data_IF_731173450701
#
_entry.id   IF_731173450701
#
_cell.length_a   1.000
_cell.length_b   1.000
_cell.length_c   1.000
_cell.angle_alpha   90.00
_cell.angle_beta   90.00
_cell.angle_gamma   90.00
#
_symmetry.space_group_name_H-M   'P 1'
#
loop_
_entity.id
_entity.type
_entity.pdbx_description
1 polymer ?
#
# COMPACT_ATOMS: atom_id res chain seq x y z
N UNK A 1 -14.73 -62.70 37.64
CA UNK A 1 -13.79 -62.02 37.43
C UNK A 1 -14.92 -60.39 36.85
N UNK A 2 -14.72 -59.20 38.11
CA UNK A 2 -15.85 -58.20 37.44
C UNK A 2 -14.81 -57.07 36.36
N UNK A 3 -14.84 -57.07 35.31
CA UNK A 3 -13.87 -55.72 34.96
C UNK A 3 -14.53 -54.41 35.20
N UNK A 4 -13.50 -53.44 35.81
CA UNK A 4 -14.48 -52.25 35.93
C UNK A 4 -14.14 -51.22 35.08
N UNK A 5 -14.60 -51.11 34.15
CA UNK A 5 -14.22 -49.82 32.78
C UNK A 5 -13.62 -48.69 33.80
N UNK A 6 -13.18 -47.77 34.14
CA UNK A 6 -12.69 -46.38 34.43
C UNK A 6 -13.20 -45.63 33.25
N UNK A 7 -14.05 -44.66 33.32
CA UNK A 7 -14.46 -43.75 33.19
C UNK A 7 -13.40 -42.93 32.98
N UNK A 8 -12.72 -42.34 31.51
CA UNK A 8 -11.94 -41.03 31.73
C UNK A 8 -12.54 -39.50 31.74
N UNK A 9 -12.25 -38.99 32.67
CA UNK A 9 -12.55 -37.49 32.70
C UNK A 9 -12.62 -36.89 31.24
N UNK A 10 -13.31 -35.95 30.83
CA UNK A 10 -13.73 -34.64 29.96
C UNK A 10 -12.87 -33.85 30.41
N UNK A 11 -11.85 -33.29 30.14
CA UNK A 11 -11.42 -32.27 30.64
C UNK A 11 -12.19 -30.85 29.87
N UNK A 12 -13.19 -30.19 30.16
CA UNK A 12 -13.70 -29.35 29.77
C UNK A 12 -12.58 -27.66 29.15
N UNK A 13 -11.91 -27.93 28.13
CA UNK A 13 -11.16 -27.30 27.85
C UNK A 13 -11.21 -25.65 28.20
N UNK A 14 -10.25 -25.18 29.02
CA UNK A 14 -10.11 -23.65 29.03
C UNK A 14 -10.40 -23.13 28.04
N UNK A 15 -11.00 -22.21 27.81
CA UNK A 15 -11.41 -20.99 26.83
C UNK A 15 -10.13 -20.27 27.24
N UNK A 16 -8.37 -20.30 26.27
CA UNK A 16 -7.77 -19.63 26.48
C UNK A 16 -8.05 -18.06 26.28
N UNK A 17 -8.28 -16.96 27.06
CA UNK A 17 -8.74 -15.81 26.76
C UNK A 17 -7.09 -15.53 25.96
N UNK A 18 -7.60 -15.30 24.91
CA UNK A 18 -6.44 -14.60 23.45
C UNK A 18 -5.65 -13.76 23.70
N UNK A 19 -4.85 -13.22 25.00
CA UNK A 19 -3.85 -12.22 25.08
C UNK A 19 -3.80 -12.45 23.74
N UNK A 20 -4.33 -10.76 23.48
CA UNK A 20 -3.84 -10.09 21.67
C UNK A 20 -2.81 -9.71 21.93
N UNK A 21 -1.71 -10.17 21.15
CA UNK A 21 -0.11 -9.89 21.44
C UNK A 21 0.15 -8.63 20.29
N UNK A 22 1.02 -7.48 21.00
CA UNK A 22 1.08 -6.34 20.66
C UNK A 22 1.26 -6.41 19.04
N UNK A 23 0.95 -5.84 18.15
CA UNK A 23 1.92 -5.36 16.36
C UNK A 23 2.95 -5.14 16.76
N UNK A 24 4.34 -6.16 16.07
CA UNK A 24 5.55 -5.93 16.76
C UNK A 24 6.42 -6.03 15.23
N UNK A 25 7.53 -6.29 15.47
CA UNK A 25 8.75 -6.05 14.28
C UNK A 25 8.57 -7.48 13.77
N UNK A 26 8.55 -8.67 14.45
CA UNK A 26 7.93 -9.82 14.37
C UNK A 26 6.92 -9.98 12.88
N UNK A 27 5.66 -9.15 13.30
CA UNK A 27 4.63 -8.79 11.95
C UNK A 27 4.97 -8.67 11.14
N UNK A 28 5.96 -7.56 10.85
CA UNK A 28 6.65 -6.55 9.66
C UNK A 28 7.19 -7.95 8.92
N UNK A 29 8.70 -8.82 9.88
CA UNK A 29 9.19 -9.65 9.07
C UNK A 29 8.47 -10.35 8.52
N UNK A 30 7.04 -10.75 9.07
CA UNK A 30 5.98 -11.73 8.75
C UNK A 30 4.89 -11.37 7.36
N UNK A 31 4.85 -10.24 7.10
CA UNK A 31 4.42 -9.84 5.96
C UNK A 31 5.19 -9.79 4.81
N UNK A 32 6.64 -9.44 5.60
CA UNK A 32 7.58 -9.25 4.47
C UNK A 32 7.87 -10.76 3.71
N UNK A 33 7.77 -11.90 4.90
CA UNK A 33 8.02 -13.02 4.10
C UNK A 33 6.90 -13.67 2.98
N UNK A 34 5.77 -12.97 2.88
CA UNK A 34 4.98 -12.91 1.69
C UNK A 34 5.14 -13.21 0.48
N UNK A 35 5.03 -14.10 -0.30
CA UNK A 35 4.87 -13.79 -2.05
C UNK A 35 3.85 -13.58 -2.35
N UNK A 36 3.40 -12.19 -3.09
CA UNK A 36 2.19 -11.72 -3.05
C UNK A 36 1.34 -10.90 -4.12
N UNK A 37 1.80 -11.82 -5.46
CA UNK A 37 1.65 -10.69 -6.34
C UNK A 37 -0.17 -10.58 -6.68
N UNK A 38 -0.30 -9.37 -6.93
CA UNK A 38 -2.16 -9.14 -7.52
C UNK A 38 -2.99 -9.91 -8.00
N UNK A 39 -4.00 -10.51 -7.02
CA UNK A 39 -4.83 -10.89 -7.71
C UNK A 39 -4.67 -12.66 -7.33
N UNK A 40 -3.58 -12.94 -6.86
CA UNK A 40 -2.72 -14.31 -6.29
C UNK A 40 -3.25 -14.98 -5.24
N UNK A 41 -3.18 -16.03 -4.97
CA UNK A 41 -3.41 -16.79 -3.67
C UNK A 41 -2.30 -16.01 -2.50
N UNK A 42 -1.03 -15.67 -2.97
CA UNK A 42 -0.24 -15.18 -1.69
C UNK A 42 -0.78 -13.72 -1.33
N UNK A 43 -1.61 -13.01 -2.12
CA UNK A 43 -1.98 -11.78 -1.77
C UNK A 43 -3.32 -12.44 -1.20
N UNK A 44 -4.14 -13.23 -1.16
CA UNK A 44 -5.22 -13.81 -0.56
C UNK A 44 -4.53 -14.66 1.10
N UNK A 45 -3.71 -14.36 1.22
CA UNK A 45 -3.00 -15.04 2.35
C UNK A 45 -2.73 -13.86 3.08
N UNK A 46 -2.10 -12.53 2.45
CA UNK A 46 -2.16 -11.79 2.87
C UNK A 46 -3.20 -10.69 3.50
N UNK A 47 -4.52 -10.77 3.01
CA UNK A 47 -6.00 -10.34 3.14
C UNK A 47 -6.35 -11.21 4.43
N UNK A 48 -6.26 -12.49 4.71
CA UNK A 48 -6.53 -13.39 5.21
C UNK A 48 -5.47 -13.04 6.59
N UNK A 49 -4.10 -12.59 6.41
CA UNK A 49 -3.21 -12.25 7.29
C UNK A 49 -3.52 -10.68 8.41
N UNK A 50 -4.01 -9.36 7.57
CA UNK A 50 -4.81 -8.89 8.21
C UNK A 50 -6.12 -8.54 8.84
N UNK A 51 -6.91 -9.87 8.42
CA UNK A 51 -8.33 -9.96 8.78
C UNK A 51 -8.32 -10.67 10.10
N UNK A 52 -7.62 -11.71 10.36
CA UNK A 52 -7.26 -12.41 11.49
C UNK A 52 -6.82 -11.75 12.56
N UNK A 53 -5.35 -10.66 12.20
CA UNK A 53 -5.65 -9.88 13.21
C UNK A 53 -6.28 -8.18 13.74
N UNK A 54 -6.97 -8.33 12.54
CA UNK A 54 -8.12 -7.69 13.17
C UNK A 54 -9.12 -7.78 14.32
N UNK A 55 -9.64 -9.06 13.74
CA UNK A 55 -10.82 -10.15 14.44
C UNK A 55 -9.65 -10.13 15.66
N UNK A 56 -8.33 -10.87 15.93
CA UNK A 56 -7.81 -10.82 17.18
C UNK A 56 -7.82 -9.77 18.11
N UNK A 57 -8.07 -8.73 17.71
CA UNK A 57 -7.42 -7.06 17.94
C UNK A 57 -9.28 -7.04 19.07
N UNK A 58 -10.22 -7.75 18.09
CA UNK A 58 -11.63 -7.07 17.95
C UNK A 58 -11.63 -5.82 18.24
N UNK A 59 -11.46 -5.66 16.18
CA UNK A 59 -11.44 -4.30 15.83
C UNK A 59 -12.52 -5.03 14.53
N UNK A 60 -13.80 -4.55 14.61
CA UNK A 60 -14.73 -4.24 13.92
C UNK A 60 -14.11 -3.75 12.35
N UNK A 61 -14.46 -4.93 11.20
CA UNK A 61 -13.92 -4.09 9.91
C UNK A 61 -15.09 -5.15 8.80
N UNK A 62 -14.96 -4.24 7.65
CA UNK A 62 -15.93 -4.36 6.59
C UNK A 62 -14.69 -5.03 5.55
N UNK A 63 -15.35 -5.36 4.42
CA UNK A 63 -14.50 -5.39 2.55
C UNK A 63 -15.34 -5.30 2.10
N UNK A 64 -15.31 -4.64 0.69
CA UNK A 64 -16.13 -4.44 -0.06
C UNK A 64 -16.16 -5.20 -1.01
N UNK A 65 -17.13 -4.60 -2.34
CA UNK A 65 -16.83 -5.62 -3.61
C UNK A 65 -15.73 -6.17 -4.32
N UNK A 66 -14.63 -5.57 -4.52
CA UNK A 66 -13.22 -5.82 -5.01
C UNK A 66 -12.33 -6.42 -3.98
N UNK A 67 -13.01 -6.56 -2.51
CA UNK A 67 -12.18 -6.85 -1.83
C UNK A 67 -11.41 -6.34 -0.80
N UNK A 68 -10.94 -4.66 -0.76
CA UNK A 68 -10.41 -4.16 -0.07
C UNK A 68 -10.62 -3.82 1.44
N UNK A 69 -9.63 -4.35 2.66
CA UNK A 69 -10.36 -4.44 4.11
C UNK A 69 -10.62 -3.01 4.11
N UNK A 70 -11.47 -2.55 4.53
CA UNK A 70 -12.03 -1.25 5.68
C UNK A 70 -12.15 -1.46 6.89
N UNK A 71 -11.42 -0.48 7.65
CA UNK A 71 -11.72 -0.31 9.13
C UNK A 71 -11.67 1.41 9.13
N UNK A 72 -12.73 1.30 10.04
CA UNK A 72 -13.46 2.91 10.33
C UNK A 72 -13.64 3.18 11.99
N UNK A 73 -12.39 4.10 12.42
CA UNK A 73 -12.21 4.78 13.51
C UNK A 73 -12.42 6.12 13.14
N UNK A 74 -12.70 6.91 12.89
CA UNK A 74 -13.67 7.94 12.56
C UNK A 74 -14.14 8.27 13.49
N UNK A 75 -13.71 9.45 14.63
CA UNK A 75 -14.81 9.86 15.33
C UNK A 75 -16.34 10.38 14.62
N UNK A 76 -16.84 10.22 15.54
CA UNK A 76 -18.31 10.10 15.26
C UNK A 76 -18.97 11.58 15.59
N UNK A 77 -18.23 12.58 16.06
CA UNK A 77 -18.32 13.92 16.04
C UNK A 77 -17.56 15.16 15.22
N UNK A 78 -17.93 16.02 14.66
CA UNK A 78 -16.78 16.86 13.50
C UNK A 78 -15.42 17.43 14.39
N UNK A 79 -14.48 17.28 13.54
CA UNK A 79 -13.22 17.47 13.93
C UNK A 79 -12.78 18.18 12.51
N UNK A 80 -11.58 19.25 12.78
CA UNK A 80 -10.73 19.78 11.95
C UNK A 80 -10.15 19.21 10.34
N UNK A 81 -9.49 17.66 11.31
CA UNK A 81 -9.27 17.10 9.90
C UNK A 81 -9.86 15.53 10.23
N UNK A 82 -9.96 14.68 9.14
CA UNK A 82 -10.61 13.15 9.18
C UNK A 82 -9.95 12.72 7.74
N UNK A 83 -8.96 11.96 8.69
CA UNK A 83 -7.79 10.92 7.89
C UNK A 83 -8.55 10.17 7.24
N UNK A 84 -8.13 9.91 6.26
CA UNK A 84 -8.10 8.41 5.61
C UNK A 84 -6.53 7.91 5.43
N UNK A 85 -6.00 6.42 6.10
CA UNK A 85 -4.88 6.05 6.12
C UNK A 85 -4.92 4.87 4.97
N UNK A 86 -3.67 4.50 3.99
CA UNK A 86 -3.83 3.96 2.75
C UNK A 86 -2.45 3.13 2.86
N UNK A 87 -2.52 1.91 2.69
CA UNK A 87 -1.27 0.94 2.19
C UNK A 87 -1.79 -0.56 1.00
N UNK A 88 -1.23 -0.86 0.25
CA UNK A 88 -1.81 -1.74 -0.65
C UNK A 88 -1.49 -3.42 -0.24
N UNK A 89 -1.83 -4.51 -0.91
CA UNK A 89 -1.80 -5.81 -0.06
C UNK A 89 -1.13 -6.68 -1.17
N UNK A 90 -1.14 -5.98 -2.33
CA UNK A 90 -0.30 -7.28 -3.40
C UNK A 90 1.39 -6.37 -3.43
N UNK A 91 2.16 -6.86 -4.05
CA UNK A 91 3.65 -6.73 -4.89
C UNK A 91 3.60 -6.95 -6.43
N UNK A 92 4.95 -6.93 -6.75
CA UNK A 92 5.48 -7.49 -8.07
C UNK A 92 6.16 -8.35 -8.22
N UNK A 93 5.78 -9.19 -7.08
CA UNK A 93 6.66 -10.77 -7.49
C UNK A 93 6.00 -11.41 -8.58
N UNK A 94 7.16 -11.80 -9.57
CA UNK A 94 6.90 -12.32 -10.39
C UNK A 94 6.26 -13.43 -10.35
N UNK A 95 7.25 -14.50 -9.58
CA UNK A 95 6.65 -15.84 -9.65
C UNK A 95 5.60 -16.44 -8.99
N UNK A 96 4.18 -15.69 -9.64
CA UNK A 96 3.13 -15.79 -9.34
C UNK A 96 2.59 -17.32 -9.21
N UNK A 97 3.25 -18.22 -9.97
CA UNK A 97 2.55 -19.76 -10.88
C UNK A 97 3.27 -20.52 -9.51
N UNK A 98 3.63 -20.15 -8.40
CA UNK A 98 4.29 -21.42 -7.89
C UNK A 98 3.52 -21.50 -6.43
N UNK A 99 3.47 -23.04 -5.84
CA UNK A 99 2.67 -23.13 -4.71
C UNK A 99 3.32 -22.67 -3.67
N UNK A 100 4.46 -22.07 -3.27
CA UNK A 100 4.88 -21.26 -2.47
C UNK A 100 5.15 -20.12 -2.53
N UNK A 101 4.28 -19.13 -1.16
CA UNK A 101 3.62 -17.98 -1.05
C UNK A 101 4.37 -17.62 0.31
N UNK A 102 5.70 -18.31 -0.02
CA UNK A 102 6.76 -17.58 1.29
C UNK A 102 8.15 -17.60 0.75
N UNK A 103 8.94 -16.76 1.11
CA UNK A 103 9.92 -16.31 1.11
C UNK A 103 11.23 -16.14 2.20
N UNK A 104 11.87 -16.61 1.85
CA UNK A 104 13.08 -16.15 3.23
C UNK A 104 13.64 -14.48 2.82
N UNK A 105 14.26 -14.14 4.67
CA UNK A 105 14.50 -13.23 4.90
C UNK A 105 16.16 -13.36 5.38
N UNK A 106 16.72 -11.96 5.02
CA UNK A 106 17.96 -11.96 5.85
C UNK A 106 18.67 -10.58 6.12
N UNK A 107 19.26 -10.39 7.08
CA UNK A 107 20.03 -9.37 7.53
C UNK A 107 21.03 -8.53 6.34
N UNK A 108 21.08 -7.73 5.79
CA UNK A 108 21.95 -7.49 5.06
C UNK A 108 22.94 -6.64 5.61
N UNK A 109 22.57 -6.16 6.92
CA UNK A 109 23.24 -5.07 7.46
C UNK A 109 22.65 -5.05 9.54
N UNK A 110 23.07 -6.04 9.80
CA UNK A 110 22.21 -6.33 10.92
C UNK A 110 22.73 -5.35 12.64
N UNK A 111 23.88 -4.33 11.95
CA UNK A 111 23.78 -2.88 12.68
C UNK A 111 22.94 -2.11 12.36
N UNK A 112 22.76 -1.88 11.38
CA UNK A 112 21.73 -0.87 11.38
C UNK A 112 20.36 -1.44 11.32
N UNK A 113 20.22 -2.81 11.16
CA UNK A 113 18.92 -3.22 10.93
C UNK A 113 18.11 -3.28 9.61
N UNK A 114 18.70 -3.53 8.53
CA UNK A 114 18.71 -3.21 7.33
C UNK A 114 18.01 -4.68 7.02
N UNK A 115 17.25 -5.26 6.36
CA UNK A 115 16.66 -6.52 5.74
C UNK A 115 16.69 -6.47 4.21
N UNK A 116 16.83 -7.59 3.75
CA UNK A 116 16.49 -7.92 2.65
C UNK A 116 16.24 -9.67 2.26
N UNK A 117 16.18 -9.69 1.03
CA UNK A 117 16.29 -10.99 0.31
C UNK A 117 18.11 -11.47 0.59
N UNK A 118 17.76 -12.87 0.42
CA UNK A 118 19.07 -13.92 0.85
C UNK A 118 19.75 -13.92 -0.62
N UNK A 119 21.12 -13.40 -0.92
CA UNK A 119 21.66 -13.35 -1.80
C UNK A 119 21.61 -14.68 -3.30
N UNK A 120 20.78 -15.48 -2.92
CA UNK A 120 20.53 -17.26 -3.35
C UNK A 120 18.74 -17.03 -3.69
N UNK A 121 18.21 -16.19 -3.53
CA UNK A 121 16.71 -16.00 -3.19
C UNK A 121 15.68 -16.19 -4.87
N UNK A 122 15.05 -16.95 -4.66
CA UNK A 122 14.57 -16.75 -6.64
C UNK A 122 13.29 -15.87 -6.20
N UNK A 123 13.00 -15.19 -5.66
CA UNK A 123 11.95 -14.13 -5.32
C UNK A 123 12.80 -12.77 -5.75
N UNK A 124 11.92 -12.26 -6.85
CA UNK A 124 11.96 -11.09 -7.60
C UNK A 124 12.26 -9.92 -6.44
N UNK A 125 10.92 -9.83 -5.23
CA UNK A 125 11.31 -8.74 -4.90
C UNK A 125 11.41 -9.07 -3.00
N UNK A 126 11.75 -7.82 -1.91
CA UNK A 126 11.59 -8.05 -0.62
C UNK A 126 9.40 -7.97 -0.76
N UNK A 127 9.21 -7.21 -1.37
CA UNK A 127 7.48 -6.81 -1.07
C UNK A 127 7.65 -5.76 0.34
N UNK A 128 8.55 -4.67 0.47
CA UNK A 128 8.52 -4.31 1.28
C UNK A 128 7.82 -2.67 1.22
N UNK A 129 7.64 -2.58 -0.28
CA UNK A 129 6.53 -1.97 -0.89
C UNK A 129 5.23 -2.86 -1.68
N UNK A 130 4.05 -2.73 -0.71
CA UNK A 130 3.49 -1.78 0.44
C UNK A 130 3.35 -2.85 1.72
N UNK A 131 4.46 -3.50 1.43
CA UNK A 131 4.25 -4.36 3.29
C UNK A 131 4.22 -3.96 4.37
N UNK A 132 5.55 -3.08 4.20
CA UNK A 132 5.91 -1.71 5.40
C UNK A 132 4.57 -1.14 6.00
N UNK A 133 3.61 -0.21 4.97
CA UNK A 133 2.63 0.68 4.80
C UNK A 133 1.94 -0.75 5.44
N UNK A 134 0.97 -1.36 5.21
CA UNK A 134 0.64 -2.86 5.68
C UNK A 134 0.66 -2.95 7.28
N UNK A 135 1.73 -3.17 7.39
CA UNK A 135 2.53 -3.32 8.93
C UNK A 135 2.16 -2.03 9.77
N UNK A 136 2.46 -0.86 9.20
CA UNK A 136 2.19 0.43 9.94
C UNK A 136 0.42 0.49 9.78
N UNK A 137 -0.05 0.48 9.30
CA UNK A 137 -2.07 0.68 9.12
C UNK A 137 -1.72 -0.28 10.70
N UNK A 138 -2.06 -1.77 10.63
CA UNK A 138 -2.21 -2.48 11.55
C UNK A 138 -1.38 -1.97 13.37
N UNK A 139 -0.36 -1.14 13.10
CA UNK A 139 0.06 -0.87 14.36
C UNK A 139 -0.61 0.34 15.30
N UNK A 140 -1.19 1.08 13.91
CA UNK A 140 -1.97 2.18 14.06
C UNK A 140 -3.58 1.90 14.72
N UNK A 141 -3.59 1.23 13.97
CA UNK A 141 -5.24 0.63 14.17
C UNK A 141 -5.32 -0.12 15.64
N UNK A 142 -4.07 -0.93 15.97
CA UNK A 142 -4.05 -1.54 17.21
C UNK A 142 -4.00 -0.36 18.60
N UNK A 143 -3.39 0.95 18.04
CA UNK A 143 -3.18 1.80 18.96
C UNK A 143 -4.47 2.57 18.98
N UNK A 144 -5.58 2.20 18.41
CA UNK A 144 -6.84 3.22 18.43
C UNK A 144 -6.56 4.52 18.02
N UNK A 145 -5.75 4.88 16.84
CA UNK A 145 -5.45 6.50 16.59
C UNK A 145 -6.46 6.26 15.53
N UNK A 146 -7.33 7.69 15.44
CA UNK A 146 -8.65 7.85 15.10
C UNK A 146 -8.69 8.12 13.19
N UNK A 147 -9.03 7.24 12.62
CA UNK A 147 -8.96 7.37 10.46
C UNK A 147 -10.14 6.45 10.69
N UNK A 148 -10.14 6.70 9.08
CA UNK A 148 -10.44 5.55 8.15
C UNK A 148 -9.11 4.72 7.33
N UNK A 149 -9.42 3.68 7.86
CA UNK A 149 -8.10 2.50 7.31
C UNK A 149 -8.62 1.71 6.16
N UNK A 150 -7.87 1.89 4.91
CA UNK A 150 -8.24 1.20 3.75
C UNK A 150 -7.04 0.20 3.24
N UNK A 151 -7.12 -0.86 3.47
CA UNK A 151 -6.14 -2.16 2.39
C UNK A 151 -6.39 -2.04 1.50
N UNK A 152 -5.82 -1.10 -0.08
CA UNK A 152 -6.21 -1.74 -1.03
C UNK A 152 -5.20 -3.21 -1.87
N UNK A 153 -6.68 -3.50 -2.85
CA UNK A 153 -5.53 -4.50 -3.55
C UNK A 153 -5.79 -4.26 -4.63
N UNK A 154 -3.99 -4.45 -5.39
CA UNK A 154 -4.24 -4.67 -6.95
C UNK A 154 -3.56 -3.06 -7.22
N UNK A 155 -2.85 -2.10 -5.83
CA UNK A 155 -2.06 -0.81 -6.73
C UNK A 155 -0.86 -1.52 -7.66
N UNK A 156 -0.46 -2.55 -8.03
CA UNK A 156 0.64 -2.40 -8.79
C UNK A 156 -0.05 -2.78 -9.97
N UNK A 157 -0.80 -3.22 -10.03
CA UNK A 157 -1.70 -3.18 -11.53
C UNK A 157 -2.33 -1.94 -12.01
N UNK A 158 -2.54 -0.97 -11.32
CA UNK A 158 -3.19 0.29 -11.73
C UNK A 158 -4.01 0.83 -10.74
N UNK A 159 -3.71 0.63 -9.42
CA UNK A 159 -4.63 1.37 -8.00
C UNK A 159 -6.18 0.67 -8.93
N UNK A 160 -6.55 -0.90 -9.22
CA UNK A 160 -7.51 -0.78 -9.13
C UNK A 160 -8.81 -1.26 -8.07
N UNK A 161 -7.65 -1.05 -7.12
CA UNK A 161 -8.86 -1.39 -5.85
C UNK A 161 -9.22 -0.29 -5.25
N UNK A 162 -8.39 0.80 -5.08
CA UNK A 162 -8.57 2.60 -4.91
C UNK A 162 -9.90 2.94 -5.70
N UNK A 163 -9.22 2.76 -7.24
CA UNK A 163 -10.46 3.29 -7.91
C UNK A 163 -12.19 3.12 -7.75
N UNK A 164 -11.83 1.17 -7.72
CA UNK A 164 -13.06 0.68 -7.00
C UNK A 164 -13.66 1.25 -6.24
N UNK A 165 -12.95 1.28 -5.01
CA UNK A 165 -13.38 2.13 -3.82
C UNK A 165 -13.85 3.86 -4.09
N UNK A 166 -13.23 4.56 -4.55
CA UNK A 166 -13.64 5.84 -5.34
C UNK A 166 -15.40 5.76 -5.85
N UNK A 167 -15.45 4.83 -6.68
CA UNK A 167 -16.58 4.68 -7.60
C UNK A 167 -17.55 4.26 -6.65
N UNK A 168 -17.63 3.29 -5.86
CA UNK A 168 -18.59 2.79 -4.98
C UNK A 168 -19.52 3.41 -4.56
N UNK A 169 -20.69 3.56 -5.11
CA UNK A 169 -21.93 4.23 -4.24
C UNK A 169 -21.66 4.30 -2.59
N UNK A 170 -21.72 3.43 -1.90
CA UNK A 170 -21.40 2.97 -0.80
C UNK A 170 -20.53 3.83 -0.33
N UNK A 171 -19.62 4.39 -0.62
CA UNK A 171 -18.29 5.13 0.04
C UNK A 171 -18.85 6.85 -0.54
N UNK A 172 -20.10 7.02 -1.39
CA UNK A 172 -20.55 8.38 -1.97
C UNK A 172 -20.21 9.46 -0.64
N UNK A 173 -21.38 8.94 0.10
CA UNK A 173 -21.12 10.06 1.29
C UNK A 173 -20.12 10.10 2.26
N UNK A 174 -19.23 8.81 2.21
CA UNK A 174 -18.38 9.20 3.08
C UNK A 174 -17.09 9.51 2.30
N UNK A 175 -16.36 9.39 1.40
CA UNK A 175 -15.49 10.28 0.73
C UNK A 175 -15.26 12.02 0.68
N UNK A 176 -16.27 12.53 0.39
CA UNK A 176 -16.19 14.26 0.85
C UNK A 176 -16.28 14.38 2.30
N UNK A 177 -16.87 13.63 3.28
CA UNK A 177 -16.22 14.37 4.41
C UNK A 177 -15.06 14.32 4.98
N UNK A 178 -13.97 13.40 4.40
CA UNK A 178 -12.58 13.25 4.58
C UNK A 178 -11.74 14.38 4.23
N UNK A 179 -10.87 14.68 4.83
CA UNK A 179 -9.88 16.27 4.51
C UNK A 179 -8.24 15.58 4.03
N UNK A 180 -8.03 14.63 4.72
CA UNK A 180 -6.63 14.10 3.84
C UNK A 180 -6.63 12.41 3.94
N UNK A 181 -5.88 11.88 2.57
CA UNK A 181 -5.65 10.84 2.02
C UNK A 181 -3.94 10.28 2.38
N UNK A 182 -3.46 10.04 3.17
CA UNK A 182 -2.13 9.76 3.90
C UNK A 182 -2.15 8.45 3.15
N UNK A 183 -1.14 7.89 1.80
CA UNK A 183 -0.35 6.48 1.59
C UNK A 183 1.12 6.36 2.45
N UNK A 184 0.93 5.32 3.40
CA UNK A 184 2.49 4.77 3.90
C UNK A 184 3.40 4.15 2.64
N UNK A 185 3.51 4.31 1.60
CA UNK A 185 3.82 3.72 0.20
C UNK A 185 5.11 4.32 -0.44
N UNK A 186 6.08 4.83 0.40
CA UNK A 186 6.51 5.83 -0.48
C UNK A 186 8.21 5.25 0.20
N UNK A 187 9.08 4.77 -0.94
CA UNK A 187 10.92 4.91 -0.85
C UNK A 187 11.22 5.81 0.36
N UNK A 188 12.65 5.80 0.88
CA UNK A 188 13.19 6.58 1.57
C UNK A 188 13.08 6.75 2.71
N UNK A 189 13.49 7.77 3.37
CA UNK A 189 13.32 8.48 4.47
C UNK A 189 12.70 9.36 5.07
N UNK A 190 12.68 10.97 3.78
CA UNK A 190 12.11 12.35 3.76
C UNK A 190 11.33 12.38 3.18
N UNK A 191 10.83 11.83 2.13
CA UNK A 191 9.01 12.49 1.54
C UNK A 191 7.91 12.38 2.17
N UNK A 192 7.90 13.33 1.87
CA UNK A 192 6.01 13.74 1.90
C UNK A 192 5.50 14.26 0.42
N UNK A 193 4.68 12.85 -0.35
CA UNK A 193 4.77 13.84 -1.62
C UNK A 193 3.63 14.91 -1.64
N UNK A 194 3.76 16.02 -2.85
CA UNK A 194 2.87 16.74 -3.18
C UNK A 194 2.33 16.71 -4.14
N UNK A 195 3.34 15.95 -5.21
CA UNK A 195 2.94 15.87 -6.32
C UNK A 195 3.15 14.62 -7.24
N UNK A 196 1.84 14.16 -7.97
CA UNK A 196 1.99 12.58 -8.67
C UNK A 196 1.60 12.69 -9.74
N UNK A 197 2.13 12.31 -10.91
CA UNK A 197 2.20 12.16 -11.88
C UNK A 197 1.95 13.21 -12.58
N UNK A 198 2.70 14.70 -12.12
CA UNK A 198 2.46 15.91 -12.47
C UNK A 198 1.52 16.73 -12.20
N UNK A 199 0.42 16.37 -11.44
CA UNK A 199 -0.82 16.80 -10.55
C UNK A 199 -0.55 17.04 -9.23
N UNK A 200 -0.59 18.17 -8.61
CA UNK A 200 -0.75 18.62 -7.19
C UNK A 200 -1.63 17.98 -6.44
N UNK A 201 -0.99 16.77 -6.05
CA UNK A 201 -1.82 16.11 -4.48
C UNK A 201 -2.41 16.64 -3.06
N UNK A 202 -1.58 17.52 -2.97
CA UNK A 202 -1.22 18.15 -1.58
C UNK A 202 -0.19 19.58 -1.14
N UNK A 203 -0.83 20.60 -0.75
CA UNK A 203 -0.13 21.42 -0.90
C UNK A 203 0.75 21.60 0.48
N UNK A 204 1.24 22.48 -0.35
CA UNK A 204 3.13 22.77 0.50
C UNK A 204 2.68 23.37 2.06
N UNK A 205 1.49 24.25 2.48
CA UNK A 205 1.64 24.11 3.61
C UNK A 205 1.15 23.01 4.71
N UNK A 206 0.44 22.50 3.88
CA UNK A 206 0.46 20.44 4.68
C UNK A 206 1.29 20.05 4.91
N UNK A 207 2.13 19.78 3.73
CA UNK A 207 3.79 18.69 3.88
C UNK A 207 4.63 20.01 5.00
N UNK A 208 4.72 21.11 4.89
CA UNK A 208 5.65 21.65 5.46
C UNK A 208 4.89 21.78 7.14
N UNK A 209 3.45 21.56 7.47
CA UNK A 209 3.27 21.48 8.81
C UNK A 209 3.46 20.35 9.27
N UNK A 210 3.06 19.01 8.36
CA UNK A 210 3.17 17.70 8.71
C UNK A 210 4.67 17.33 9.04
N UNK A 211 5.72 18.05 8.37
CA UNK A 211 7.06 17.72 8.52
C UNK A 211 7.19 18.42 9.68
N UNK A 212 7.16 19.30 10.46
CA UNK A 212 6.95 20.18 11.38
C UNK A 212 6.68 18.95 12.53
N UNK A 213 5.52 18.33 12.82
CA UNK A 213 4.81 17.52 13.57
C UNK A 213 6.19 16.53 13.43
N UNK A 214 6.55 15.65 12.29
CA UNK A 214 7.46 14.72 12.81
C UNK A 214 8.54 15.17 13.47
N UNK A 215 9.09 16.03 13.13
CA UNK A 215 10.34 16.94 13.77
C UNK A 215 10.17 17.04 15.11
N UNK A 216 8.99 17.42 15.63
CA UNK A 216 8.78 18.02 16.89
C UNK A 216 8.10 16.22 17.73
N UNK A 217 7.67 15.33 17.44
CA UNK A 217 7.91 14.47 17.93
C UNK A 217 8.83 13.49 17.41
N UNK A 218 9.76 13.60 16.81
CA UNK A 218 11.11 12.84 16.68
C UNK A 218 12.14 13.53 15.90
N UNK A 219 13.25 14.28 16.21
CA UNK A 219 13.81 15.55 16.02
C UNK A 219 15.33 14.73 14.50
N UNK A 220 15.47 13.29 14.51
CA UNK A 220 15.81 12.88 13.69
C UNK A 220 14.71 12.20 12.36
N UNK A 221 13.49 12.08 12.44
CA UNK A 221 12.71 12.61 11.20
C UNK A 221 12.80 13.56 10.57
N UNK A 222 13.53 13.98 9.53
CA UNK A 222 13.27 15.04 8.89
C UNK A 222 12.91 15.23 7.28
N UNK A 223 11.09 15.11 7.64
CA UNK A 223 10.69 15.39 6.47
C UNK A 223 10.74 16.31 5.26
N UNK A 224 10.44 16.13 4.15
CA UNK A 224 10.05 17.27 3.28
C UNK A 224 9.52 17.16 1.83
N UNK A 225 8.64 18.14 1.38
CA UNK A 225 7.49 17.94 0.15
C UNK A 225 8.98 17.49 -1.06
N UNK A 226 7.95 16.39 -1.92
CA UNK A 226 8.84 15.99 -2.79
C UNK A 226 7.70 15.47 -3.97
N UNK A 227 8.38 15.17 -4.70
CA UNK A 227 7.78 14.76 -6.22
C UNK A 227 7.59 13.22 -6.42
N UNK A 228 6.41 12.63 -6.16
CA UNK A 228 6.33 10.99 -6.56
C UNK A 228 5.62 10.68 -8.30
N UNK A 229 5.61 9.02 -8.17
CA UNK A 229 4.85 8.38 -9.16
C UNK A 229 3.54 8.14 -8.27
N UNK A 230 2.51 6.97 -9.21
CA UNK A 230 1.20 7.11 -8.39
C UNK A 230 1.50 6.50 -7.40
N UNK A 231 0.53 6.43 -6.41
CA UNK A 231 0.20 5.29 -5.21
C UNK A 231 -1.32 5.14 -4.87
N UNK A 232 -2.13 4.64 -4.76
CA UNK A 232 -3.68 4.66 -4.13
C UNK A 232 -4.31 6.10 -4.59
N UNK A 233 -3.58 7.10 -3.26
CA UNK A 233 -3.74 8.53 -2.40
C UNK A 233 -4.25 9.28 -4.12
N UNK A 234 -3.28 9.22 -5.01
CA UNK A 234 -3.87 9.50 -6.45
C UNK A 234 -5.20 9.63 -6.83
N UNK A 235 -5.72 8.56 -6.66
CA UNK A 235 -7.14 8.51 -7.11
C UNK A 235 -8.14 9.39 -5.79
N UNK A 236 -7.90 9.67 -5.04
CA UNK A 236 -9.01 10.61 -4.15
C UNK A 236 -8.45 11.89 -4.63
N UNK A 237 -7.62 12.85 -5.40
CA UNK A 237 -7.18 14.48 -5.77
C UNK A 237 -8.03 15.01 -5.74
N UNK A 238 -9.15 14.58 -6.57
CA UNK A 238 -10.32 15.59 -6.70
C UNK A 238 -11.35 15.60 -5.55
N UNK A 239 -11.52 14.86 -4.69
CA UNK A 239 -12.72 14.59 -3.64
C UNK A 239 -12.14 14.98 -2.76
N UNK A 240 -10.98 14.57 -2.25
CA UNK A 240 -9.90 15.13 -0.73
C UNK A 240 -9.11 15.84 -0.82
N UNK A 241 -8.67 17.32 -0.04
CA UNK A 241 -8.18 18.34 -0.35
C UNK A 241 -6.57 17.37 -0.22
N UNK A 242 -5.96 16.90 1.11
CA UNK A 242 -4.77 16.63 1.02
C UNK A 242 -4.65 15.34 0.41
N UNK A 243 -3.98 14.61 -0.69
CA UNK A 243 -3.27 13.51 -0.69
C UNK A 243 -1.80 12.83 -1.17
N UNK A 244 -1.79 12.44 -0.14
CA UNK A 244 0.08 11.92 -0.07
C UNK A 244 0.29 10.67 0.02
N UNK A 245 1.86 10.82 -0.16
CA UNK A 245 2.34 9.60 0.04
C UNK A 245 3.60 9.90 0.87
N UNK A 246 4.57 9.21 2.05
CA UNK A 246 5.25 9.33 3.09
C UNK A 246 5.72 7.91 3.05
N UNK A 247 7.57 8.67 2.62
CA UNK A 247 8.39 7.47 3.34
C UNK A 247 8.79 6.78 4.28
N UNK A 248 8.56 5.25 3.91
CA UNK A 248 8.89 4.39 5.25
C UNK A 248 9.72 3.38 4.87
N UNK A 249 10.86 3.82 4.35
CA UNK A 249 12.68 3.03 4.81
C UNK A 249 12.46 2.31 4.16
N UNK A 250 11.89 1.57 2.56
CA UNK A 250 12.23 0.83 2.01
C UNK A 250 12.83 1.35 0.97
N UNK A 251 13.81 0.54 0.05
CA UNK A 251 14.54 0.83 -1.07
C UNK A 251 14.46 0.21 -2.20
N UNK A 252 15.00 0.67 -3.46
CA UNK A 252 15.02 -0.54 -4.56
C UNK A 252 13.89 -1.25 -4.72
N UNK A 253 12.62 -1.10 -4.76
CA UNK A 253 11.76 -1.57 -4.54
C UNK A 253 11.82 -2.24 -6.03
N UNK A 254 10.53 -3.33 -6.82
CA UNK A 254 10.42 -3.71 -7.72
C UNK A 254 11.30 -4.53 -7.80
N UNK A 255 12.46 -4.67 -7.58
CA UNK A 255 13.93 -5.22 -7.67
C UNK A 255 13.55 -6.50 -6.67
N UNK A 256 14.97 -7.45 -6.79
CA UNK A 256 15.64 -8.32 -6.23
C UNK A 256 16.61 -7.96 -4.82
N UNK A 257 16.92 -6.59 -5.21
CA UNK A 257 18.02 -5.91 -4.18
C UNK A 257 16.86 -4.92 -3.20
N UNK A 258 15.89 -4.95 -3.45
CA UNK A 258 14.74 -4.37 -2.29
C UNK A 258 15.27 -4.23 -1.12
N UNK A 259 15.02 -3.83 -0.09
CA UNK A 259 15.77 -3.83 0.99
C UNK A 259 14.34 -2.19 2.33
N UNK A 260 14.45 -3.00 3.86
CA UNK A 260 13.72 -2.04 4.41
C UNK A 260 14.54 -2.07 5.68
N UNK A 261 15.04 -0.62 6.33
CA UNK A 261 15.28 -0.35 7.16
C UNK A 261 14.28 -0.64 8.25
N UNK A 262 14.21 -1.55 9.53
CA UNK A 262 13.46 -1.82 10.62
C UNK A 262 13.58 -1.25 11.43
N UNK A 263 14.82 -0.40 11.38
CA UNK A 263 14.97 0.37 13.00
C UNK A 263 14.23 2.02 12.31
N UNK A 264 14.10 2.44 11.11
CA UNK A 264 13.31 3.47 10.75
C UNK A 264 11.89 3.36 10.18
N UNK A 265 11.27 2.03 10.34
CA UNK A 265 9.66 2.16 10.31
C UNK A 265 9.20 1.98 11.58
N UNK A 266 9.91 1.41 12.98
CA UNK A 266 9.79 1.39 13.92
C UNK A 266 9.52 2.72 14.93
N UNK A 267 10.58 3.56 14.27
CA UNK A 267 10.56 4.53 14.80
C UNK A 267 9.49 5.10 14.47
N UNK A 268 9.23 5.54 12.61
CA UNK A 268 8.21 6.30 11.78
C UNK A 268 7.08 5.90 13.09
N UNK A 269 6.42 4.52 12.79
CA UNK A 269 5.32 3.88 13.99
C UNK A 269 5.42 4.49 15.14
N UNK A 270 6.47 5.05 16.25
CA UNK A 270 6.49 5.38 17.25
C UNK A 270 5.94 7.42 17.05
N UNK A 271 6.13 7.92 16.26
CA UNK A 271 5.99 9.17 15.67
C UNK A 271 4.58 9.33 15.40
N UNK A 272 4.56 8.50 14.65
CA UNK A 272 2.62 8.21 14.15
C UNK A 272 1.72 8.43 15.20
N UNK A 273 2.21 7.59 15.77
CA UNK A 273 1.09 6.97 17.26
C UNK A 273 1.27 8.95 17.82
N UNK A 274 1.91 9.11 17.90
CA UNK A 274 1.91 10.95 19.15
C UNK A 274 1.35 12.15 18.12
N UNK A 275 1.29 11.68 16.67
CA UNK A 275 0.74 13.12 16.05
C UNK A 275 -0.75 12.91 16.07
N UNK A 276 -1.40 14.67 16.26
CA UNK A 276 -2.64 14.74 16.94
C UNK A 276 -3.09 14.74 14.99
N UNK A 277 -3.75 13.64 14.66
CA UNK A 277 -4.54 13.66 13.26
C UNK A 277 -5.53 14.62 13.10
N UNK A 278 -6.25 14.59 14.41
CA UNK A 278 -7.60 15.56 14.60
C UNK A 278 -7.47 16.82 13.80
N UNK A 279 -6.46 17.75 14.05
CA UNK A 279 -5.93 18.71 14.13
C UNK A 279 -5.29 19.32 12.81
N UNK A 280 -4.94 18.47 11.73
CA UNK A 280 -4.17 18.70 10.39
C UNK A 280 -5.08 19.88 9.58
N UNK A 281 -4.31 20.89 9.38
CA UNK A 281 -4.47 22.16 8.35
C UNK A 281 -5.08 21.53 7.16
N UNK A 282 -5.98 21.49 6.40
CA UNK A 282 -5.82 21.69 4.86
C UNK A 282 -6.24 23.06 3.87
N UNK A 283 -5.39 23.03 3.11
CA UNK A 283 -4.83 23.78 2.15
C UNK A 283 -5.64 24.20 0.49
N UNK A 284 -5.93 23.12 0.36
CA UNK A 284 -6.02 22.86 -1.40
C UNK A 284 -7.69 22.39 -1.45
N UNK A 285 -8.21 23.33 -2.46
CA UNK A 285 -9.48 23.00 -3.03
C UNK A 285 -9.75 21.87 -3.75
N UNK A 286 -10.33 20.14 -3.61
CA UNK A 286 -10.28 19.53 -4.52
C UNK A 286 -10.92 19.26 -5.68
N UNK A 287 -12.22 20.94 -5.82
CA UNK A 287 -12.32 20.90 -6.81
C UNK A 287 -12.14 21.92 -8.06
N UNK A 288 -11.35 22.49 -7.43
CA UNK A 288 -10.00 23.07 -8.37
C UNK A 288 -8.97 22.57 -9.11
N UNK A 289 -8.43 20.95 -9.09
CA UNK A 289 -7.43 20.17 -9.69
C UNK A 289 -7.79 19.66 -10.51
N UNK A 290 -7.52 19.39 -11.42
CA UNK A 290 -7.46 18.51 -12.65
C UNK A 290 -7.44 16.84 -11.83
N UNK A 291 -8.30 15.71 -11.82
CA UNK A 291 -8.32 14.55 -11.31
C UNK A 291 -6.80 13.73 -11.59
N UNK A 292 -6.32 13.03 -10.76
CA UNK A 292 -5.01 12.42 -11.39
C UNK A 292 -5.21 11.08 -12.29
N UNK A 293 -6.28 10.94 -11.97
CA UNK A 293 -6.86 10.02 -13.23
C UNK A 293 -6.77 10.50 -14.66
N UNK A 294 -6.96 11.83 -14.93
CA UNK A 294 -6.96 12.77 -16.05
C UNK A 294 -5.72 12.88 -16.65
N UNK A 295 -5.17 13.61 -15.19
CA UNK A 295 -3.92 13.83 -15.79
C UNK A 295 -2.97 12.72 -16.20
N UNK A 296 -3.06 11.43 -15.66
CA UNK A 296 -2.35 10.11 -16.47
C UNK A 296 -2.85 9.97 -18.03
N UNK A 297 -4.11 10.44 -18.33
CA UNK A 297 -3.94 10.63 -19.89
C UNK A 297 -3.50 11.65 -20.97
N UNK A 298 -3.53 12.53 -19.88
CA UNK A 298 -2.62 14.33 -20.36
C UNK A 298 -1.17 13.74 -20.55
N UNK A 299 -0.45 12.95 -19.52
CA UNK A 299 1.05 12.85 -19.38
C UNK A 299 1.14 11.44 -19.66
N UNK A 300 0.07 10.26 -20.07
CA UNK A 300 0.49 9.66 -21.23
C UNK A 300 0.25 10.01 -22.80
N UNK A 301 -0.61 10.89 -23.24
CA UNK A 301 -0.20 11.75 -24.00
C UNK A 301 1.43 12.73 -24.14
N UNK A 302 1.38 13.44 -23.16
CA UNK A 302 2.89 14.17 -23.28
C UNK A 302 4.17 12.72 -23.01
N UNK A 303 3.95 11.77 -22.38
CA UNK A 303 4.95 10.97 -22.75
C UNK A 303 4.76 10.24 -24.12
N UNK A 304 4.11 9.92 -24.58
CA UNK A 304 4.24 9.29 -25.73
C UNK A 304 4.61 10.45 -26.48
N UNK A 305 4.33 11.77 -26.98
CA UNK A 305 5.36 12.53 -27.73
C UNK A 305 6.62 12.53 -27.61
N UNK A 306 7.44 12.52 -26.25
CA UNK A 306 8.83 12.03 -26.08
C UNK A 306 9.40 10.57 -26.28
N UNK A 307 8.36 10.03 -26.16
CA UNK A 307 8.95 8.23 -26.47
C UNK A 307 8.49 7.89 -28.12
N UNK A 308 9.63 8.37 -28.83
CA UNK A 308 10.31 8.56 -29.63
C UNK A 308 9.59 7.63 -30.64
N UNK A 309 9.89 7.91 -32.39
CA UNK A 309 9.15 7.04 -33.41
C UNK A 309 9.39 5.38 -33.01
N UNK A 310 9.72 4.41 -32.17
CA UNK A 310 10.07 3.69 -31.65
C UNK A 310 8.49 3.09 -31.05
N UNK A 311 7.82 3.50 -30.08
CA UNK A 311 6.31 3.49 -29.80
C UNK A 311 5.70 2.95 -30.57
N UNK A 312 5.32 4.26 -31.71
CA UNK A 312 4.18 4.04 -32.80
C UNK A 312 4.80 2.68 -33.74
N UNK A 313 6.42 2.64 -33.69
CA UNK A 313 6.51 1.44 -34.28
C UNK A 313 5.82 -0.14 -33.64
N UNK A 314 5.59 -0.07 -32.30
CA UNK A 314 5.80 -0.92 -31.65
C UNK A 314 4.52 -1.34 -31.77
N UNK A 315 3.17 -0.45 -31.63
CA UNK A 315 1.80 -0.27 -31.67
C UNK A 315 1.74 -0.84 -32.90
N UNK A 316 1.99 -0.36 -34.23
CA UNK A 316 2.41 -1.33 -35.73
C UNK A 316 2.66 -2.61 -35.80
N UNK A 317 3.68 -3.01 -34.75
CA UNK A 317 4.24 -4.37 -34.76
C UNK A 317 2.91 -5.14 -34.25
N UNK A 318 2.04 -5.18 -33.37
CA UNK A 318 1.39 -5.44 -32.42
C UNK A 318 0.07 -5.30 -33.48
N UNK A 319 -0.41 -4.37 -34.27
CA UNK A 319 -1.66 -4.50 -35.41
C UNK A 319 -1.26 -5.69 -36.16
N UNK A 320 0.12 -5.09 -36.40
CA UNK A 320 0.18 -6.77 -37.89
C UNK A 320 0.36 -8.06 -37.23
N UNK A 321 0.73 -8.39 -35.99
CA UNK A 321 0.28 -9.46 -34.87
C UNK A 321 -0.83 -9.90 -35.26
N UNK A 322 -2.25 -9.09 -35.23
CA UNK A 322 -3.76 -9.38 -35.30
C UNK A 322 -4.16 -9.39 -33.56
N UNK A 323 -3.20 -8.41 -33.16
CA UNK A 323 -3.94 -7.89 -31.74
C UNK A 323 -4.79 -6.97 -32.28
N UNK A 324 -6.13 -7.27 -31.88
CA UNK A 324 -7.29 -6.58 -31.89
C UNK A 324 -7.26 -5.65 -30.74
N UNK A 325 -7.60 -4.13 -30.94
CA UNK A 325 -6.95 -3.36 -30.16
C UNK A 325 -5.42 -3.36 -29.08
N UNK A 326 -4.47 -3.15 -30.56
CA UNK A 326 -2.97 -2.80 -29.86
C UNK A 326 -3.35 -1.17 -29.14
N UNK A 327 -3.76 -0.39 -29.48
CA UNK A 327 -3.84 1.06 -28.47
C UNK A 327 -4.70 0.39 -27.67
N UNK A 328 -5.63 -0.16 -27.25
CA UNK A 328 -6.24 -0.15 -25.89
C UNK A 328 -5.78 -0.69 -24.61
N UNK A 329 -4.41 -1.56 -25.70
CA UNK A 329 -3.55 -2.40 -24.22
C UNK A 329 -2.69 -1.93 -23.96
N UNK A 330 -2.11 -0.74 -25.35
CA UNK A 330 -0.69 0.02 -24.69
C UNK A 330 -1.48 1.40 -23.92
N UNK A 331 -2.48 1.72 -24.10
CA UNK A 331 -2.93 3.03 -23.20
C UNK A 331 -3.71 2.47 -21.77
N UNK A 332 -4.36 1.43 -22.09
CA UNK A 332 -5.26 1.19 -20.25
C UNK A 332 -4.18 -0.24 -19.69
N UNK A 333 -3.15 -0.73 -20.34
CA UNK A 333 -2.45 -1.63 -19.82
C UNK A 333 -1.12 -1.42 -20.26
N UNK A 334 -0.15 -0.78 -19.80
CA UNK A 334 1.02 -0.64 -20.60
C UNK A 334 2.13 -1.81 -20.33
N UNK A 335 2.40 -2.58 -19.30
CA UNK A 335 2.93 -3.29 -19.25
C UNK A 335 2.54 -4.49 -19.35
N UNK A 336 1.13 -5.26 -19.31
CA UNK A 336 0.97 -6.29 -20.71
C UNK A 336 1.17 -5.64 -21.64
N UNK A 337 1.42 -4.73 -22.63
CA UNK A 337 1.92 -4.01 -24.20
C UNK A 337 3.40 -4.67 -23.70
N UNK A 338 4.15 -4.17 -22.72
CA UNK A 338 5.44 -4.49 -22.62
C UNK A 338 6.10 -5.71 -22.79
N UNK A 339 5.46 -6.37 -21.80
CA UNK A 339 5.42 -7.50 -21.34
C UNK A 339 5.36 -7.95 -22.95
N UNK A 340 4.10 -8.36 -23.53
CA UNK A 340 3.89 -9.03 -24.73
C UNK A 340 4.75 -8.34 -25.81
N UNK A 341 5.47 -7.07 -25.58
CA UNK A 341 6.26 -7.16 -26.39
C UNK A 341 7.84 -7.59 -26.63
N UNK A 342 7.82 -7.92 -25.40
CA UNK A 342 8.78 -8.60 -24.82
C UNK A 342 9.07 -9.90 -25.29
N UNK A 343 7.97 -10.48 -24.54
CA UNK A 343 7.81 -11.76 -25.41
C UNK A 343 8.17 -11.82 -26.93
N UNK A 344 7.46 -11.71 -28.06
CA UNK A 344 7.45 -11.27 -29.19
C UNK A 344 8.46 -10.86 -29.86
N UNK A 345 9.56 -9.95 -28.99
CA UNK A 345 10.89 -9.37 -29.97
C UNK A 345 11.83 -10.58 -29.36
N UNK A 346 11.72 -10.91 -28.26
CA UNK A 346 13.09 -12.30 -27.88
C UNK A 346 13.03 -13.28 -28.86
N UNK A 347 11.93 -13.54 -30.08
CA UNK A 347 11.80 -14.99 -30.70
C UNK A 347 12.57 -16.09 -30.08
N UNK A 348 11.29 -16.93 -29.67
CA UNK A 348 11.55 -18.36 -29.84
C UNK A 348 11.19 -19.34 -31.22
#
# INVERSE_FOLDING_TARGET
MLNTTQATPIIKGQQSSSVCLPITRSHLLDILSLVRPANSKGEQVMVKYITDHLNALDITHSMDGYGNIIVNLLPTHETPSRVMFTAHTDTVHRNAGTTQHTQSLAYLDAKHEIIGLPADSPSSCLGADDGTGCWILLSLIQAKIPALYVFFRAEEIGGLGSEFFRNDTVNADLLPTLTHCISFDRKGYTDIVTEQWGGVCASDGFAKHLATLFKQVDNELNFSKATGTFTDSANFTDIIAECTNISVGYDKQHTAGETQDVAFAERLVKALKRIDWLSLPHYRDPAATTPAYLARYEYTDSYFTYLDDDLAEHIHYLERLGAEHAEDLVFNDPYTAIELLTYLTKGY
#
